data_IF_163149732068
#
_entry.id   IF_163149732068
#
_cell.length_a   1.000
_cell.length_b   1.000
_cell.length_c   1.000
_cell.angle_alpha   90.00
_cell.angle_beta   90.00
_cell.angle_gamma   90.00
#
_symmetry.space_group_name_H-M   'P 1'
#
loop_
_entity.id
_entity.type
_entity.pdbx_description
1 polymer ?
#
# COMPACT_ATOMS: atom_id res chain seq x y z
N UNK A 1 15.98 -25.09 -25.38
CA UNK A 1 17.19 -23.36 -25.16
C UNK A 1 17.93 -23.86 -23.91
N UNK A 2 18.96 -23.76 -23.53
CA UNK A 2 19.45 -23.23 -22.04
C UNK A 2 19.16 -21.95 -21.96
N UNK A 3 18.40 -21.57 -21.04
CA UNK A 3 18.20 -20.46 -20.23
C UNK A 3 19.83 -20.27 -19.28
N UNK A 4 20.59 -19.81 -20.57
CA UNK A 4 21.60 -18.89 -19.46
C UNK A 4 21.13 -18.34 -18.06
N UNK A 5 21.74 -18.88 -16.99
CA UNK A 5 21.22 -17.49 -15.83
C UNK A 5 21.80 -16.71 -16.05
N UNK A 6 21.56 -15.65 -15.40
CA UNK A 6 21.93 -14.00 -15.84
C UNK A 6 23.27 -13.90 -14.62
N UNK A 7 24.17 -13.33 -15.37
CA UNK A 7 25.11 -13.34 -14.60
C UNK A 7 25.12 -12.69 -13.14
N UNK A 8 25.80 -13.25 -12.14
CA UNK A 8 25.35 -12.45 -10.98
C UNK A 8 26.24 -11.02 -11.13
N UNK A 9 25.09 -10.33 -10.26
CA UNK A 9 25.80 -8.71 -10.17
C UNK A 9 27.04 -9.33 -9.04
N UNK A 10 28.19 -8.06 -9.61
CA UNK A 10 29.32 -7.89 -8.28
C UNK A 10 28.94 -7.30 -7.02
N UNK A 11 28.80 -8.00 -5.76
CA UNK A 11 28.59 -7.60 -4.65
C UNK A 11 29.04 -6.37 -4.47
N UNK A 12 30.23 -6.72 -4.66
CA UNK A 12 31.71 -5.18 -4.62
C UNK A 12 31.17 -4.05 -5.24
N UNK A 13 30.72 -4.49 -6.46
CA UNK A 13 30.26 -2.83 -7.12
C UNK A 13 29.19 -2.45 -6.27
N UNK A 14 28.33 -2.95 -5.87
CA UNK A 14 26.97 -2.50 -5.29
C UNK A 14 27.31 -1.60 -4.29
N UNK A 15 28.05 -2.34 -3.45
CA UNK A 15 28.65 -1.42 -1.80
C UNK A 15 29.62 -0.49 -2.04
N UNK A 16 30.27 -0.43 -3.33
CA UNK A 16 31.12 0.61 -4.01
C UNK A 16 30.10 1.86 -4.39
N UNK A 17 29.01 1.79 -5.40
CA UNK A 17 27.94 2.35 -5.60
C UNK A 17 27.17 3.09 -4.75
N UNK A 18 26.57 1.77 -3.28
CA UNK A 18 26.52 2.65 -2.22
C UNK A 18 27.23 3.69 -1.35
N UNK A 19 27.79 2.79 -1.30
CA UNK A 19 29.10 4.20 -0.93
C UNK A 19 29.21 5.85 -0.96
N UNK A 20 29.51 5.54 -2.74
CA UNK A 20 29.19 6.68 -3.73
C UNK A 20 28.18 8.08 -3.37
N UNK A 21 26.47 7.39 -3.51
CA UNK A 21 25.60 7.58 -3.74
C UNK A 21 24.89 8.17 -2.51
N UNK A 22 25.77 7.48 -0.94
CA UNK A 22 25.15 7.52 0.43
C UNK A 22 26.17 8.85 0.70
N UNK A 23 27.54 9.36 0.15
CA UNK A 23 27.96 10.55 0.24
C UNK A 23 27.52 11.88 -0.75
N UNK A 24 26.96 11.48 -1.40
CA UNK A 24 26.32 12.46 -2.79
C UNK A 24 24.89 12.86 -1.86
N UNK A 25 24.32 12.02 -1.22
CA UNK A 25 23.39 12.36 -0.77
C UNK A 25 23.31 13.34 0.42
N UNK A 26 24.23 12.73 1.59
CA UNK A 26 24.47 13.34 2.30
C UNK A 26 25.23 15.14 2.32
N UNK A 27 25.87 14.80 0.77
CA UNK A 27 26.57 16.39 0.82
C UNK A 27 25.13 17.43 0.28
N UNK A 28 24.41 16.63 -0.39
CA UNK A 28 23.37 17.44 -0.74
C UNK A 28 22.24 17.87 0.15
N UNK A 29 21.47 17.18 1.58
CA UNK A 29 20.72 17.45 2.26
C UNK A 29 21.32 18.01 3.25
N UNK A 30 22.03 19.38 3.21
CA UNK A 30 22.63 19.59 5.01
C UNK A 30 21.42 20.04 6.08
N UNK A 31 20.66 21.06 5.52
CA UNK A 31 19.92 21.67 6.48
C UNK A 31 18.77 20.56 6.45
N UNK A 32 18.29 19.43 5.64
CA UNK A 32 17.77 18.00 6.33
C UNK A 32 18.14 16.99 7.56
N UNK A 33 19.51 17.19 7.88
CA UNK A 33 20.24 16.72 8.79
C UNK A 33 20.35 18.24 9.58
N UNK A 34 20.57 18.88 9.62
CA UNK A 34 19.77 19.82 10.60
C UNK A 34 18.45 19.98 11.19
N UNK A 35 17.70 20.12 10.67
CA UNK A 35 16.35 19.67 11.16
C UNK A 35 16.56 18.59 11.75
N UNK A 36 16.80 17.43 11.46
CA UNK A 36 16.86 16.60 12.29
C UNK A 36 17.78 16.40 13.60
N UNK A 37 18.27 16.98 13.82
CA UNK A 37 19.01 17.46 14.97
C UNK A 37 17.82 18.26 15.58
N UNK A 38 17.62 19.15 15.38
CA UNK A 38 16.55 19.99 15.79
C UNK A 38 15.26 18.92 15.88
N UNK A 39 14.68 17.92 15.39
CA UNK A 39 13.59 17.38 15.63
C UNK A 39 13.54 16.43 16.34
N UNK A 40 14.99 16.01 17.38
CA UNK A 40 15.22 14.51 17.95
C UNK A 40 15.56 15.35 19.63
N UNK A 41 15.17 17.05 19.85
CA UNK A 41 14.43 17.28 21.02
C UNK A 41 13.46 17.21 21.63
N UNK A 42 12.15 17.08 19.85
CA UNK A 42 10.79 17.04 20.63
C UNK A 42 9.88 16.31 20.22
N UNK A 43 10.81 15.47 18.85
CA UNK A 43 10.12 14.26 18.23
C UNK A 43 10.82 13.28 18.68
N UNK A 44 10.20 11.70 19.16
CA UNK A 44 10.85 10.42 19.06
C UNK A 44 11.27 9.76 17.81
N UNK A 45 12.91 9.71 17.85
CA UNK A 45 13.47 9.59 16.54
C UNK A 45 13.60 10.37 15.73
N UNK A 46 13.14 11.94 15.91
CA UNK A 46 12.95 12.60 15.29
C UNK A 46 12.35 13.00 14.57
N UNK A 47 11.30 11.75 14.27
CA UNK A 47 9.66 11.92 12.81
C UNK A 47 8.74 11.71 13.63
N UNK A 48 7.78 11.89 12.76
CA UNK A 48 6.53 11.94 13.47
C UNK A 48 5.87 10.57 12.92
N UNK A 49 6.61 9.59 12.72
CA UNK A 49 6.07 8.03 12.41
C UNK A 49 7.16 7.54 11.99
N UNK A 50 7.11 6.30 12.45
CA UNK A 50 8.47 5.52 11.83
C UNK A 50 8.96 4.91 10.73
N UNK A 51 8.12 5.54 9.81
CA UNK A 51 8.04 5.06 8.33
C UNK A 51 8.41 6.49 7.81
N UNK A 52 8.99 7.42 8.34
CA UNK A 52 9.76 8.60 8.00
C UNK A 52 11.04 8.69 8.37
N UNK A 53 11.58 7.19 9.33
CA UNK A 53 12.56 7.34 9.69
C UNK A 53 13.67 6.76 8.98
N UNK A 54 15.13 7.57 8.76
CA UNK A 54 15.75 6.90 7.87
C UNK A 54 17.52 7.26 8.08
N UNK A 55 18.21 6.35 7.90
CA UNK A 55 19.77 7.13 8.31
C UNK A 55 20.56 7.52 7.37
N UNK A 56 21.70 8.31 6.95
CA UNK A 56 21.82 8.99 8.71
C UNK A 56 20.71 10.18 9.15
N UNK A 57 20.01 10.71 8.54
CA UNK A 57 18.60 11.45 8.36
C UNK A 57 17.37 11.38 7.33
N UNK A 58 16.30 11.67 7.94
CA UNK A 58 15.23 11.67 6.66
C UNK A 58 15.53 12.67 6.19
N UNK A 59 15.33 12.81 5.03
CA UNK A 59 14.74 13.93 3.71
C UNK A 59 13.39 14.58 4.17
N UNK A 60 14.05 16.18 4.49
CA UNK A 60 12.71 17.06 5.03
C UNK A 60 12.25 17.54 3.68
N UNK A 61 11.02 17.16 3.36
CA UNK A 61 10.15 18.14 2.20
C UNK A 61 9.60 19.75 2.67
N UNK A 62 9.39 20.45 1.52
CA UNK A 62 8.98 21.62 2.11
C UNK A 62 7.72 22.32 1.21
N UNK A 63 7.66 21.23 -0.17
CA UNK A 63 6.44 21.14 -0.52
C UNK A 63 6.12 20.34 -1.91
N UNK A 64 4.68 20.43 -2.33
CA UNK A 64 4.84 19.69 -3.55
C UNK A 64 3.65 20.52 -4.69
N UNK A 65 4.06 19.96 -5.74
CA UNK A 65 2.92 20.60 -7.11
C UNK A 65 2.96 19.47 -8.02
N UNK A 66 1.49 19.27 -8.10
CA UNK A 66 0.97 18.40 -9.48
C UNK A 66 2.22 17.41 -9.00
N UNK A 67 3.33 16.33 -10.28
CA UNK A 67 3.76 15.40 -9.55
C UNK A 67 5.60 15.75 -9.38
N UNK A 68 5.43 16.83 -8.67
CA UNK A 68 6.95 17.02 -8.14
C UNK A 68 6.70 17.42 -6.73
N UNK A 69 8.23 17.16 -6.19
CA UNK A 69 8.53 17.55 -4.77
C UNK A 69 9.83 18.52 -4.61
N UNK A 70 9.81 19.31 -3.39
CA UNK A 70 11.24 20.02 -3.21
C UNK A 70 11.43 19.82 -1.64
N UNK A 71 12.48 19.26 -1.47
CA UNK A 71 12.79 19.20 -0.16
C UNK A 71 13.32 20.68 0.63
N UNK A 72 13.51 20.90 1.75
CA UNK A 72 14.68 21.76 2.25
C UNK A 72 15.50 22.24 2.09
N UNK A 73 16.33 21.45 1.13
CA UNK A 73 17.67 21.58 0.55
C UNK A 73 17.44 22.44 -0.77
N UNK A 74 15.88 22.23 -1.53
CA UNK A 74 16.18 22.82 -2.58
C UNK A 74 16.00 22.61 -3.82
N UNK A 75 16.02 20.77 -3.37
CA UNK A 75 16.32 19.66 -4.52
C UNK A 75 15.03 19.29 -5.06
N UNK A 76 14.73 19.57 -6.27
CA UNK A 76 13.54 19.31 -7.02
C UNK A 76 13.81 17.76 -7.58
N UNK A 77 12.09 16.89 -7.28
CA UNK A 77 12.37 15.63 -7.48
C UNK A 77 11.19 15.19 -8.09
N UNK A 78 10.89 14.33 -9.06
CA UNK A 78 9.64 13.56 -9.52
C UNK A 78 9.61 12.68 -8.64
N UNK A 79 7.62 12.92 -7.88
CA UNK A 79 7.17 12.20 -6.99
C UNK A 79 6.62 10.95 -7.18
N UNK A 80 7.48 10.24 -7.37
CA UNK A 80 6.67 8.42 -7.67
C UNK A 80 6.48 7.43 -6.40
N UNK A 81 6.85 8.13 -5.26
CA UNK A 81 6.34 7.74 -3.80
C UNK A 81 4.97 8.15 -3.73
N UNK A 82 4.47 9.27 -3.91
CA UNK A 82 3.37 10.07 -3.78
C UNK A 82 2.56 9.20 -2.32
N UNK A 83 3.03 10.06 -1.32
CA UNK A 83 3.19 9.56 0.26
C UNK A 83 2.20 8.16 0.45
N UNK A 84 2.83 6.50 -0.08
CA UNK A 84 2.88 5.59 -0.09
C UNK A 84 1.39 5.00 -0.87
N UNK A 85 1.09 6.00 -1.86
CA UNK A 85 0.18 6.07 -2.76
C UNK A 85 -1.47 6.69 -2.23
N UNK A 86 -1.41 7.86 -1.11
CA UNK A 86 -2.32 8.40 -0.99
C UNK A 86 -2.12 9.94 -1.84
N UNK A 87 -1.56 10.25 -2.44
CA UNK A 87 -1.58 11.05 -3.68
C UNK A 87 -1.01 10.69 -4.87
N UNK A 88 -2.20 9.98 -5.60
CA UNK A 88 -2.83 9.56 -6.88
C UNK A 88 -3.47 10.76 -7.89
N UNK A 89 -3.87 11.81 -6.99
CA UNK A 89 -4.34 13.33 -7.57
C UNK A 89 -3.32 13.73 -8.23
N UNK A 90 -1.95 13.73 -7.58
CA UNK A 90 -0.49 14.85 -7.46
C UNK A 90 -1.28 16.25 -6.52
N UNK A 91 -0.02 16.97 -6.15
CA UNK A 91 0.08 17.66 -5.30
C UNK A 91 -0.37 18.76 -5.51
N UNK A 92 -0.98 19.41 -4.70
CA UNK A 92 -1.64 21.01 -4.47
C UNK A 92 -2.70 20.83 -5.98
N UNK A 93 -3.13 19.64 -6.04
CA UNK A 93 -4.54 19.80 -6.70
C UNK A 93 -5.56 21.04 -6.87
N UNK A 94 -5.80 21.31 -7.95
CA UNK A 94 -6.37 23.47 -7.79
C UNK A 94 -7.65 22.75 -7.64
N UNK A 95 -8.71 21.50 -7.93
CA UNK A 95 -9.93 21.10 -7.64
C UNK A 95 -10.18 20.60 -6.15
N UNK A 96 -9.38 20.26 -5.49
CA UNK A 96 -9.36 19.19 -4.39
C UNK A 96 -8.72 20.79 -3.71
N UNK A 97 -7.73 21.51 -3.91
CA UNK A 97 -7.69 22.54 -3.13
C UNK A 97 -8.90 24.31 -2.99
N UNK A 98 -9.85 24.06 -3.94
CA UNK A 98 -10.87 24.74 -4.34
C UNK A 98 -12.05 24.03 -3.28
N UNK A 99 -12.07 22.57 -3.46
CA UNK A 99 -12.77 22.26 -2.77
C UNK A 99 -12.65 22.62 -0.85
N UNK A 100 -11.74 21.97 -0.63
CA UNK A 100 -11.17 22.35 1.05
C UNK A 100 -11.05 23.87 1.09
N UNK A 101 -11.09 25.08 0.51
CA UNK A 101 -11.29 25.95 0.89
C UNK A 101 -12.69 26.82 0.94
N UNK A 102 -13.68 26.03 0.40
CA UNK A 102 -15.08 26.33 0.33
C UNK A 102 -15.42 25.96 1.41
N UNK A 103 -14.88 24.35 1.48
CA UNK A 103 -15.39 24.04 3.18
C UNK A 103 -14.97 24.80 4.37
N UNK A 104 -14.15 25.08 4.41
CA UNK A 104 -13.44 25.73 5.51
C UNK A 104 -14.21 26.98 5.22
N UNK A 105 -14.97 27.77 4.46
CA UNK A 105 -15.51 28.94 4.76
C UNK A 105 -17.16 28.47 5.45
N UNK A 106 -17.18 27.38 5.56
CA UNK A 106 -18.69 26.78 6.15
C UNK A 106 -18.20 25.71 7.30
N UNK A 107 -17.58 26.25 8.02
CA UNK A 107 -16.37 25.29 9.09
C UNK A 107 -16.01 23.90 8.99
N UNK A 108 -15.55 23.47 9.72
CA UNK A 108 -14.20 22.12 9.40
C UNK A 108 -14.64 20.88 10.06
N UNK A 109 -16.04 21.06 11.33
CA UNK A 109 -16.11 20.14 12.15
C UNK A 109 -16.98 20.32 12.98
N UNK A 110 -18.17 19.70 13.11
CA UNK A 110 -19.52 19.60 13.20
C UNK A 110 -20.29 18.33 14.84
N UNK A 111 -19.60 17.05 14.75
CA UNK A 111 -19.98 16.31 15.33
C UNK A 111 -21.35 16.09 14.39
N UNK A 112 -21.52 16.01 13.27
CA UNK A 112 -23.07 16.06 12.67
C UNK A 112 -22.71 16.19 11.76
N UNK A 113 -23.72 15.01 10.64
CA UNK A 113 -23.60 14.47 9.55
C UNK A 113 -23.39 15.47 8.24
N UNK A 114 -23.03 15.93 6.97
CA UNK A 114 -22.79 16.04 6.43
C UNK A 114 -23.18 15.75 4.86
N UNK A 115 -24.01 16.73 3.57
CA UNK A 115 -24.48 16.18 2.44
C UNK A 115 -22.84 15.81 1.64
N UNK A 116 -21.95 16.31 1.94
CA UNK A 116 -20.63 15.98 1.17
C UNK A 116 -20.24 14.02 1.58
N UNK A 117 -20.76 14.09 2.98
CA UNK A 117 -20.22 12.76 3.54
C UNK A 117 -21.48 11.51 2.89
N UNK A 118 -22.68 12.17 2.60
CA UNK A 118 -23.81 11.14 1.70
C UNK A 118 -23.55 10.94 0.23
N UNK A 119 -23.23 12.01 -0.39
CA UNK A 119 -22.68 12.16 -1.80
C UNK A 119 -21.34 11.07 -2.01
N UNK A 120 -20.48 10.82 -0.74
CA UNK A 120 -19.11 10.57 -0.96
C UNK A 120 -19.33 8.60 -0.71
N UNK A 121 -20.89 8.59 -0.24
CA UNK A 121 -21.25 7.07 0.34
C UNK A 121 -21.91 6.35 -0.73
N UNK A 122 -22.72 7.80 -1.30
CA UNK A 122 -23.28 6.74 -2.79
C UNK A 122 -22.38 6.76 -3.97
N UNK A 123 -21.46 7.84 -3.79
CA UNK A 123 -20.12 7.53 -5.00
C UNK A 123 -19.45 5.87 -4.86
N UNK A 124 -19.08 5.64 -3.60
CA UNK A 124 -18.08 4.61 -2.94
C UNK A 124 -18.84 3.07 -2.79
N UNK A 125 -20.66 3.60 -2.84
CA UNK A 125 -21.54 2.39 -3.19
C UNK A 125 -21.37 1.65 -4.55
N UNK A 126 -21.59 2.63 -5.49
CA UNK A 126 -21.58 3.02 -7.31
C UNK A 126 -20.29 1.94 -7.49
N UNK A 127 -19.25 2.24 -7.27
CA UNK A 127 -18.00 1.98 -7.48
C UNK A 127 -17.62 0.80 -7.40
N UNK A 128 -17.99 -0.02 -5.77
CA UNK A 128 -17.27 -0.99 -5.51
C UNK A 128 -19.05 -2.37 -5.09
N UNK A 129 -19.99 -1.82 -5.99
CA UNK A 129 -20.99 -2.59 -5.49
C UNK A 129 -21.57 -2.67 -4.11
N UNK A 130 -21.11 -2.38 -3.27
CA UNK A 130 -21.25 -2.36 -1.93
C UNK A 130 -22.02 -1.39 -1.23
N UNK A 131 -23.60 -1.66 -0.86
CA UNK A 131 -24.19 -0.74 -0.74
C UNK A 131 -23.96 0.50 0.86
N UNK A 132 -23.34 -0.48 1.86
CA UNK A 132 -23.48 0.55 3.27
C UNK A 132 -21.80 1.38 3.28
N UNK A 133 -21.70 1.73 3.61
CA UNK A 133 -20.51 2.77 4.16
C UNK A 133 -20.28 3.32 5.50
N UNK A 134 -19.38 3.59 5.82
CA UNK A 134 -19.28 4.06 7.22
C UNK A 134 -17.40 4.75 7.04
N UNK A 135 -17.11 5.95 7.42
CA UNK A 135 -16.02 6.42 7.56
C UNK A 135 -15.20 6.40 9.02
N UNK A 136 -13.94 6.76 8.91
CA UNK A 136 -12.85 6.62 9.70
C UNK A 136 -11.73 7.49 9.08
N UNK A 137 -10.87 7.63 9.79
CA UNK A 137 -9.37 8.79 9.41
C UNK A 137 -8.16 8.08 9.10
N UNK A 138 -8.26 6.80 9.27
CA UNK A 138 -6.71 6.05 8.50
C UNK A 138 -7.51 4.56 8.26
N UNK A 139 -6.59 4.01 7.26
CA UNK A 139 -6.52 2.64 7.36
C UNK A 139 -6.39 1.61 8.41
N UNK A 140 -5.64 1.93 9.48
CA UNK A 140 -5.78 0.95 10.46
C UNK A 140 -7.35 1.05 11.20
N UNK A 141 -7.52 2.63 11.38
CA UNK A 141 -8.86 2.17 12.08
C UNK A 141 -10.41 1.70 11.23
N UNK A 142 -9.73 1.73 10.04
CA UNK A 142 -10.61 1.22 9.09
C UNK A 142 -10.57 -0.33 9.46
N UNK A 143 -9.47 -1.05 9.04
CA UNK A 143 -9.40 -2.67 9.04
C UNK A 143 -9.35 -3.20 10.63
N UNK A 144 -9.20 -2.09 11.59
CA UNK A 144 -9.75 -2.32 13.09
C UNK A 144 -11.13 -2.42 12.79
N UNK A 145 -12.12 -1.66 12.64
CA UNK A 145 -13.73 -1.56 12.93
C UNK A 145 -14.02 -3.00 11.73
N UNK A 146 -13.12 -2.47 10.59
CA UNK A 146 -13.79 -3.86 9.39
C UNK A 146 -13.60 -5.40 10.66
N UNK A 147 -12.97 -5.61 10.89
CA UNK A 147 -12.64 -6.79 11.69
C UNK A 147 -13.16 -7.03 12.82
N UNK A 148 -13.77 -5.91 13.78
CA UNK A 148 -14.79 -5.67 14.85
C UNK A 148 -15.98 -6.22 14.37
N UNK A 149 -16.07 -5.64 13.06
CA UNK A 149 -17.91 -5.55 12.48
C UNK A 149 -17.78 -7.50 12.06
N UNK A 150 -17.27 -8.27 11.45
CA UNK A 150 -17.02 -9.21 11.15
C UNK A 150 -17.26 -10.53 12.02
N UNK A 151 -16.28 -9.79 13.82
CA UNK A 151 -16.40 -10.94 14.58
C UNK A 151 -17.82 -11.01 15.45
N UNK A 152 -18.17 -9.88 15.51
CA UNK A 152 -19.82 -9.39 15.92
C UNK A 152 -20.83 -10.46 15.07
N UNK A 153 -20.73 -10.21 13.51
CA UNK A 153 -21.58 -10.55 12.92
C UNK A 153 -21.66 -12.03 12.95
N UNK A 154 -20.24 -12.80 13.14
CA UNK A 154 -20.22 -14.15 12.74
C UNK A 154 -20.22 -14.77 14.70
N UNK A 155 -20.11 -14.03 15.36
CA UNK A 155 -19.87 -14.59 16.72
C UNK A 155 -18.25 -15.59 16.90
N UNK A 156 -17.30 -14.86 16.56
CA UNK A 156 -16.18 -15.70 16.18
C UNK A 156 -15.06 -14.59 16.25
N UNK A 157 -14.20 -15.09 17.11
CA UNK A 157 -12.56 -13.98 17.25
C UNK A 157 -11.37 -14.30 16.63
N UNK A 158 -11.12 -15.56 16.01
CA UNK A 158 -9.68 -15.90 15.21
C UNK A 158 -9.98 -14.93 13.91
N UNK A 159 -9.06 -14.28 13.22
CA UNK A 159 -8.76 -13.97 12.24
C UNK A 159 -7.83 -15.09 11.62
N UNK A 160 -8.44 -14.83 10.63
CA UNK A 160 -7.20 -15.26 8.99
C UNK A 160 -6.98 -14.26 8.07
N UNK A 161 -5.37 -13.50 7.85
CA UNK A 161 -4.84 -12.86 6.62
C UNK A 161 -3.83 -13.44 6.53
N UNK A 162 -3.28 -13.04 5.08
CA UNK A 162 -2.39 -13.37 4.44
C UNK A 162 -0.88 -12.81 5.22
N UNK A 163 0.00 -14.23 5.14
CA UNK A 163 1.37 -14.07 5.29
C UNK A 163 2.03 -12.57 4.91
N UNK A 164 2.96 -11.75 5.70
CA UNK A 164 3.52 -10.68 5.24
C UNK A 164 3.02 -9.60 4.86
N UNK A 165 1.10 -9.85 4.81
CA UNK A 165 0.02 -8.77 4.24
C UNK A 165 0.33 -7.61 5.46
N UNK A 166 0.39 -6.09 4.99
CA UNK A 166 0.16 -5.06 6.03
C UNK A 166 -1.52 -4.38 6.06
N UNK A 167 -2.10 -4.85 7.17
CA UNK A 167 -3.14 -3.86 7.40
C UNK A 167 -3.28 -2.79 8.12
N UNK A 168 -2.36 -1.86 8.51
CA UNK A 168 -2.17 -1.06 9.57
C UNK A 168 -1.42 -1.51 10.74
N UNK A 169 -1.49 -0.83 11.99
CA UNK A 169 -0.66 -0.70 13.35
C UNK A 169 -1.61 -0.95 14.40
N UNK A 170 -2.75 -1.68 14.48
CA UNK A 170 -3.27 -2.54 15.53
C UNK A 170 -2.94 -3.81 15.47
N UNK A 171 -2.92 -4.59 16.33
CA UNK A 171 -2.21 -5.40 17.38
C UNK A 171 -2.93 -6.97 16.74
N UNK A 172 -3.97 -6.73 16.42
CA UNK A 172 -4.41 -7.71 15.73
C UNK A 172 -3.91 -7.92 14.47
N UNK A 173 -3.75 -7.24 13.62
CA UNK A 173 -3.05 -7.23 12.04
C UNK A 173 -1.16 -7.31 12.32
N UNK A 174 -1.01 -6.80 13.31
CA UNK A 174 0.67 -6.53 13.75
C UNK A 174 1.44 -7.95 14.13
N UNK A 175 0.81 -9.15 13.24
CA UNK A 175 1.25 -10.36 13.44
C UNK A 175 1.88 -10.88 11.68
N UNK A 176 2.73 -11.41 11.93
CA UNK A 176 3.49 -12.42 10.67
C UNK A 176 3.43 -11.80 9.99
N UNK A 177 4.54 -10.40 9.76
CA UNK A 177 5.27 -9.45 9.04
C UNK A 177 6.64 -8.78 9.59
N UNK A 178 7.45 -9.28 8.35
CA UNK A 178 9.07 -8.70 8.91
C UNK A 178 9.57 -10.06 9.23
N UNK A 179 8.61 -10.96 9.31
CA UNK A 179 9.46 -12.76 9.92
C UNK A 179 10.56 -12.68 9.37
N UNK A 180 11.81 -13.44 9.13
CA UNK A 180 12.72 -14.12 8.88
C UNK A 180 12.46 -15.25 7.93
N UNK A 181 13.24 -15.75 6.82
CA UNK A 181 13.20 -16.96 6.17
C UNK A 181 13.07 -17.76 6.81
N UNK A 182 13.96 -18.09 7.68
CA UNK A 182 13.97 -19.57 8.29
C UNK A 182 12.90 -20.12 9.53
N UNK A 183 11.90 -19.20 9.59
CA UNK A 183 10.95 -18.86 10.82
C UNK A 183 9.76 -18.47 10.39
N UNK A 184 9.30 -18.63 8.88
CA UNK A 184 7.72 -18.73 8.19
C UNK A 184 7.14 -19.46 8.57
N UNK A 185 7.78 -21.25 8.65
CA UNK A 185 6.73 -22.08 9.01
C UNK A 185 6.43 -22.77 7.71
N UNK A 186 6.05 -23.90 7.58
CA UNK A 186 5.27 -24.93 6.44
C UNK A 186 4.12 -24.26 6.03
N UNK A 187 3.64 -24.13 4.70
CA UNK A 187 2.64 -23.69 4.42
C UNK A 187 1.06 -23.66 4.68
N UNK A 188 0.61 -24.64 5.45
CA UNK A 188 -0.21 -25.01 5.71
C UNK A 188 -0.45 -24.87 7.22
N UNK A 189 0.57 -24.11 7.83
CA UNK A 189 0.99 -24.40 9.26
C UNK A 189 2.28 -22.72 9.52
N UNK A 190 1.91 -22.16 8.83
CA UNK A 190 2.53 -20.63 8.85
C UNK A 190 2.54 -20.07 10.61
N UNK A 191 3.91 -19.49 10.56
CA UNK A 191 4.11 -19.15 11.87
C UNK A 191 3.17 -17.45 12.30
N UNK A 192 2.76 -17.47 13.17
CA UNK A 192 2.14 -16.31 14.01
C UNK A 192 3.02 -15.99 14.75
N UNK A 193 3.48 -14.90 14.38
CA UNK A 193 4.61 -13.92 15.57
C UNK A 193 4.34 -12.82 15.37
N UNK A 194 4.37 -11.80 16.53
CA UNK A 194 3.77 -10.69 16.34
C UNK A 194 5.09 -9.74 16.14
N UNK A 195 4.49 -8.52 15.45
CA UNK A 195 5.41 -7.72 14.58
C UNK A 195 6.13 -6.28 15.87
N UNK A 196 6.76 -6.94 16.48
CA UNK A 196 7.78 -5.56 17.32
C UNK A 196 7.02 -5.96 18.56
N UNK A 197 7.70 -5.31 20.17
CA UNK A 197 7.56 -5.63 21.08
C UNK A 197 6.06 -4.70 21.40
N UNK A 198 5.45 -5.29 22.40
CA UNK A 198 4.10 -4.53 23.30
C UNK A 198 2.67 -5.73 22.96
N UNK A 199 2.40 -6.28 21.81
CA UNK A 199 1.71 -6.97 21.21
C UNK A 199 1.37 -8.28 22.28
N UNK A 200 0.14 -8.34 22.61
CA UNK A 200 -0.38 -9.36 23.65
C UNK A 200 -0.20 -10.74 22.95
N UNK A 201 0.44 -11.73 23.66
CA UNK A 201 0.30 -12.87 23.13
C UNK A 201 -1.08 -13.73 23.03
N UNK A 202 -2.04 -13.27 23.66
CA UNK A 202 -3.65 -13.58 23.27
C UNK A 202 -4.00 -12.99 21.96
N UNK A 203 -3.62 -11.78 21.80
CA UNK A 203 -3.96 -11.27 21.09
C UNK A 203 -3.58 -11.86 19.45
N UNK A 204 -1.88 -12.48 19.44
CA UNK A 204 -1.46 -13.28 18.64
C UNK A 204 -1.66 -14.70 17.87
N UNK A 205 -2.36 -15.15 19.33
CA UNK A 205 -2.61 -16.19 19.57
C UNK A 205 -4.13 -16.22 18.61
N UNK A 206 -5.07 -15.76 17.76
CA UNK A 206 -6.41 -14.98 17.31
C UNK A 206 -6.05 -14.62 16.46
N UNK A 207 -4.77 -14.93 15.86
CA UNK A 207 -4.40 -14.33 14.31
C UNK A 207 -3.95 -15.16 13.88
N UNK A 208 -4.29 -15.83 12.85
CA UNK A 208 -3.70 -17.26 11.79
C UNK A 208 -2.98 -16.28 10.55
N UNK A 209 -2.14 -17.11 9.78
CA UNK A 209 -1.79 -16.31 8.75
C UNK A 209 -1.44 -17.96 7.64
N UNK A 210 -2.22 -17.37 6.39
CA UNK A 210 -1.47 -18.50 5.17
C UNK A 210 -0.61 -17.64 4.18
N UNK A 211 -0.09 -18.62 2.74
CA UNK A 211 0.50 -17.96 1.75
C UNK A 211 -0.71 -17.65 1.17
N UNK A 212 -0.11 -16.55 0.18
CA UNK A 212 -0.92 -15.14 -0.83
C UNK A 212 -0.48 -16.80 -1.89
N UNK A 213 -1.40 -16.20 -2.92
CA UNK A 213 -1.40 -17.44 -4.05
C UNK A 213 -1.51 -19.18 -3.80
N UNK A 214 -2.01 -19.44 -2.74
CA UNK A 214 -2.11 -21.31 -2.26
C UNK A 214 -3.46 -20.98 -1.71
N UNK A 215 -4.87 -21.39 -2.46
CA UNK A 215 -6.00 -21.26 -1.77
C UNK A 215 -5.59 -22.46 -1.22
N UNK A 216 -5.23 -23.97 -1.83
CA UNK A 216 -4.63 -25.14 -1.11
C UNK A 216 -4.36 -24.96 0.25
N UNK A 217 -3.38 -24.35 0.89
CA UNK A 217 -3.07 -24.08 1.83
C UNK A 217 -3.77 -23.66 2.40
N UNK A 218 -4.56 -22.43 2.22
CA UNK A 218 -5.52 -21.94 2.97
C UNK A 218 -6.95 -22.71 3.45
N UNK A 219 -7.01 -23.51 2.29
CA UNK A 219 -8.19 -24.50 2.91
C UNK A 219 -7.87 -25.62 3.75
N UNK A 220 -6.59 -26.63 3.65
CA UNK A 220 -5.79 -27.41 4.49
C UNK A 220 -5.74 -26.33 6.39
N UNK A 221 -5.82 -24.92 6.19
CA UNK A 221 -5.39 -24.53 7.52
C UNK A 221 -7.19 -24.10 7.91
N UNK A 222 -7.68 -23.49 7.23
CA UNK A 222 -9.06 -23.52 7.53
C UNK A 222 -9.45 -25.03 8.37
N UNK A 223 -9.36 -26.06 7.70
CA UNK A 223 -9.78 -27.45 8.09
C UNK A 223 -9.35 -27.31 9.86
N UNK A 224 -8.17 -27.70 9.91
CA UNK A 224 -7.19 -27.61 11.01
C UNK A 224 -7.97 -27.01 11.67
N UNK A 225 -8.68 -25.34 11.54
CA UNK A 225 -9.14 -24.43 12.45
C UNK A 225 -10.42 -25.09 12.76
N UNK A 226 -11.16 -25.39 12.18
CA UNK A 226 -12.69 -25.99 12.19
C UNK A 226 -12.71 -27.18 13.27
N UNK A 227 -11.43 -27.85 13.14
CA UNK A 227 -11.20 -28.76 13.48
C UNK A 227 -11.00 -28.83 15.39
N UNK A 228 -10.49 -27.42 15.66
CA UNK A 228 -10.07 -26.64 16.82
C UNK A 228 -11.48 -25.83 17.38
N UNK A 229 -12.55 -25.95 17.07
CA UNK A 229 -13.27 -24.80 17.30
C UNK A 229 -13.15 -23.33 16.52
N UNK A 230 -12.26 -23.38 16.31
CA UNK A 230 -11.15 -21.88 15.90
C UNK A 230 -11.69 -21.27 14.60
N UNK A 231 -12.89 -21.61 14.43
CA UNK A 231 -13.31 -21.30 12.89
C UNK A 231 -13.27 -19.64 13.23
N UNK A 232 -12.44 -19.07 11.40
CA UNK A 232 -12.07 -17.75 11.19
C UNK A 232 -13.66 -16.75 11.59
N UNK A 233 -13.59 -15.94 12.05
CA UNK A 233 -14.38 -14.58 11.49
C UNK A 233 -14.47 -14.25 10.31
N UNK A 234 -13.32 -13.59 9.79
CA UNK A 234 -12.88 -13.20 8.24
C UNK A 234 -11.55 -14.15 8.16
N UNK A 235 -11.43 -13.94 6.86
CA UNK A 235 -10.15 -13.61 6.20
C UNK A 235 -9.97 -11.89 5.16
N UNK A 236 -8.80 -11.63 6.19
CA UNK A 236 -8.41 -9.91 5.67
C UNK A 236 -7.51 -10.27 4.67
N UNK A 237 -7.53 -9.52 3.63
CA UNK A 237 -6.15 -9.98 2.39
C UNK A 237 -5.79 -8.96 1.70
N UNK A 238 -4.54 -8.16 1.35
CA UNK A 238 -4.88 -7.01 -0.40
C UNK A 238 -5.24 -7.92 -0.87
N UNK A 239 -5.54 -7.60 -2.02
CA UNK A 239 -6.64 -8.26 -3.17
C UNK A 239 -4.98 -8.80 -3.89
N UNK A 240 -3.78 -7.66 -4.23
CA UNK A 240 -2.47 -7.43 -4.94
C UNK A 240 -1.50 -7.49 -3.51
N UNK A 241 -0.62 -8.01 -2.98
CA UNK A 241 0.42 -7.24 -1.73
C UNK A 241 1.25 -6.48 -3.05
N UNK A 242 0.67 -5.51 -1.85
CA UNK A 242 1.49 -3.77 -1.93
C UNK A 242 2.39 -3.33 -1.28
N UNK A 243 2.57 -4.22 -0.35
CA UNK A 243 3.80 -4.23 0.68
C UNK A 243 5.36 -5.03 0.79
N UNK A 244 5.36 -5.64 -0.74
CA UNK A 244 6.36 -6.95 -1.41
C UNK A 244 6.91 -6.23 -2.44
N UNK A 245 6.91 -4.92 -2.47
CA UNK A 245 6.57 -4.55 -4.03
C UNK A 245 5.32 -4.61 -4.70
N UNK A 246 5.15 -5.49 -5.65
CA UNK A 246 3.68 -5.51 -6.08
C UNK A 246 3.59 -6.97 -6.65
N UNK A 247 2.58 -7.86 -5.88
CA UNK A 247 2.79 -9.19 -6.07
C UNK A 247 0.93 -9.21 -6.10
N UNK A 248 0.50 -10.09 -7.69
CA UNK A 248 -0.41 -9.81 -8.23
C UNK A 248 -0.83 -11.00 -7.94
N UNK A 249 -2.35 -11.16 -7.78
CA UNK A 249 -3.03 -12.64 -7.64
C UNK A 249 -3.04 -13.56 -8.46
N UNK A 250 -2.44 -14.87 -9.05
CA UNK A 250 -2.66 -15.80 -9.91
C UNK A 250 -4.30 -15.85 -10.24
N UNK A 251 -4.11 -16.40 -11.67
CA UNK A 251 -5.69 -16.29 -12.18
C UNK A 251 -6.69 -17.08 -11.25
N UNK A 252 -7.44 -16.62 -11.31
CA UNK A 252 -8.42 -17.61 -10.22
C UNK A 252 -8.50 -17.46 -8.58
N UNK A 253 -7.44 -17.13 -8.31
CA UNK A 253 -6.87 -17.32 -6.89
C UNK A 253 -8.09 -16.62 -5.64
N UNK A 254 -8.62 -15.57 -6.33
CA UNK A 254 -9.19 -14.32 -5.69
C UNK A 254 -10.98 -14.83 -5.78
N UNK A 255 -11.32 -15.07 -6.69
CA UNK A 255 -12.81 -16.04 -6.95
C UNK A 255 -12.23 -17.69 -6.06
N UNK A 256 -11.79 -18.47 -5.81
CA UNK A 256 -11.35 -19.42 -5.10
C UNK A 256 -11.77 -18.97 -3.65
N UNK A 257 -10.87 -18.08 -3.23
CA UNK A 257 -10.56 -17.22 -2.23
C UNK A 257 -11.79 -17.16 -1.50
N UNK A 258 -12.80 -16.10 -2.49
CA UNK A 258 -14.32 -15.72 -2.24
C UNK A 258 -15.48 -16.89 -2.10
N UNK A 259 -14.93 -18.09 -2.81
CA UNK A 259 -16.06 -19.77 -2.83
C UNK A 259 -15.72 -20.24 -1.93
N UNK A 260 -14.27 -20.34 -0.87
CA UNK A 260 -14.09 -20.76 0.21
C UNK A 260 -14.65 -19.82 0.91
N UNK A 261 -14.26 -18.90 1.46
CA UNK A 261 -14.81 -18.15 2.14
C UNK A 261 -16.41 -17.97 2.62
N UNK A 262 -16.89 -17.74 1.39
CA UNK A 262 -18.72 -18.23 1.03
C UNK A 262 -19.09 -19.62 1.60
N UNK A 263 -18.41 -20.68 1.27
CA UNK A 263 -18.94 -22.24 1.67
C UNK A 263 -18.65 -22.42 3.04
N UNK A 264 -18.04 -21.38 3.83
CA UNK A 264 -17.97 -21.63 5.55
C UNK A 264 -18.65 -20.90 5.95
N UNK A 265 -18.61 -19.51 5.43
CA UNK A 265 -19.81 -18.18 6.24
C UNK A 265 -18.59 -17.75 6.70
N UNK A 266 -17.41 -17.43 6.20
CA UNK A 266 -16.45 -16.47 6.51
C UNK A 266 -16.32 -15.30 5.84
N UNK A 267 -16.53 -14.21 6.44
CA UNK A 267 -16.71 -12.75 6.07
C UNK A 267 -15.25 -12.49 5.25
N UNK A 268 -15.43 -12.36 3.99
CA UNK A 268 -13.91 -11.35 3.41
C UNK A 268 -13.82 -10.50 3.30
N UNK A 269 -12.83 -10.17 3.44
CA UNK A 269 -12.39 -8.79 3.46
C UNK A 269 -11.47 -8.29 2.83
N UNK A 270 -11.31 -7.19 1.80
CA UNK A 270 -10.17 -6.95 0.97
C UNK A 270 -10.08 -5.59 1.51
N UNK A 271 -8.66 -5.52 2.00
CA UNK A 271 -7.83 -4.23 2.52
C UNK A 271 -7.26 -3.54 0.98
N UNK A 272 -8.12 -2.38 0.38
CA UNK A 272 -7.76 -1.55 -0.61
C UNK A 272 -7.14 -0.31 -0.07
N UNK A 273 -6.55 -0.08 1.10
CA UNK A 273 -5.66 1.01 0.90
C UNK A 273 -4.60 1.39 0.38
N UNK A 274 -3.84 0.52 -0.02
CA UNK A 274 -3.36 0.80 -0.94
C UNK A 274 -4.02 0.57 -2.55
N UNK A 275 -4.63 -0.48 -2.97
CA UNK A 275 -5.22 -0.30 -4.21
C UNK A 275 -6.30 0.39 -4.58
N UNK A 276 -7.08 0.91 -3.45
CA UNK A 276 -8.21 1.50 -3.71
C UNK A 276 -8.15 2.62 -4.76
N UNK A 277 -9.25 2.89 -5.74
CA UNK A 277 -8.97 4.23 -6.21
C UNK A 277 -7.18 4.63 -6.91
N UNK A 278 -6.31 3.57 -6.88
CA UNK A 278 -4.99 3.66 -7.32
C UNK A 278 -5.20 2.42 -8.47
N UNK A 279 -5.68 1.70 -8.63
CA UNK A 279 -5.72 0.48 -9.86
C UNK A 279 -6.36 0.39 -10.84
N UNK A 280 -7.51 1.15 -10.43
CA UNK A 280 -9.31 1.48 -11.05
C UNK A 280 -10.29 2.17 -10.48
N UNK A 281 -11.21 2.59 -10.68
CA UNK A 281 -12.37 3.22 -10.10
C UNK A 281 -12.98 2.71 -9.03
N UNK A 282 -13.22 1.40 -8.78
CA UNK A 282 -13.68 0.38 -8.09
C UNK A 282 -12.68 -0.15 -7.27
N UNK A 283 -11.27 -0.36 -7.75
CA UNK A 283 -10.46 -0.86 -7.03
C UNK A 283 -10.10 -1.98 -7.46
N UNK A 284 -9.47 -3.12 -6.28
CA UNK A 284 -9.00 -4.34 -6.89
C UNK A 284 -10.51 -5.64 -6.80
N UNK A 285 -11.65 -4.51 -6.68
CA UNK A 285 -13.09 -5.39 -6.83
C UNK A 285 -13.67 -5.29 -7.88
N UNK A 286 -13.23 -3.98 -8.86
CA UNK A 286 -13.43 -3.46 -10.44
C UNK A 286 -12.37 -4.41 -11.19
N UNK A 287 -10.97 -4.06 -10.79
CA UNK A 287 -10.13 -4.75 -11.55
C UNK A 287 -10.25 -6.41 -11.61
N UNK A 288 -10.45 -7.14 -10.89
CA UNK A 288 -10.17 -8.80 -10.66
C UNK A 288 -11.79 -9.36 -10.57
N UNK A 289 -12.69 -8.36 -10.80
CA UNK A 289 -14.59 -9.17 -10.91
C UNK A 289 -15.12 -9.54 -9.87
N UNK A 290 -14.06 -9.87 -8.21
CA UNK A 290 -14.18 -10.45 -7.43
C UNK A 290 -15.10 -9.41 -6.04
N UNK A 291 -16.44 -9.65 -5.62
CA UNK A 291 -16.58 -8.64 -4.80
C UNK A 291 -16.55 -9.52 -3.48
N UNK A 292 -16.03 -8.84 -2.63
CA UNK A 292 -15.84 -9.40 -1.12
C UNK A 292 -16.99 -8.58 -0.41
N UNK A 293 -17.31 -9.42 0.53
CA UNK A 293 -18.15 -9.26 1.62
C UNK A 293 -17.87 -7.26 2.26
N UNK A 294 -16.98 -6.91 2.36
CA UNK A 294 -16.00 -6.10 2.67
C UNK A 294 -15.05 -5.55 2.39
N UNK A 295 -15.08 -4.13 2.17
CA UNK A 295 -13.62 -3.60 1.60
C UNK A 295 -13.42 -1.91 2.93
N UNK A 296 -12.10 -2.73 2.88
CA UNK A 296 -11.51 -1.21 3.74
C UNK A 296 -10.40 0.21 2.43
N UNK A 297 -10.99 1.17 2.89
CA UNK A 297 -10.12 2.49 2.10
C UNK A 297 -9.81 2.94 2.99
N UNK A 298 -8.50 4.06 2.81
CA UNK A 298 -7.72 5.21 3.26
C UNK A 298 -7.07 5.61 1.97
N UNK A 299 -5.93 6.34 2.70
CA UNK A 299 -4.67 6.77 1.66
C UNK A 299 -5.15 7.88 0.35
N UNK A 300 -5.40 7.22 -0.49
CA UNK A 300 -6.20 8.07 -2.20
C UNK A 300 -7.51 8.37 -1.91
N UNK A 301 -8.26 7.92 -0.93
CA UNK A 301 -9.49 8.15 -0.55
C UNK A 301 -9.63 9.73 0.33
N UNK A 302 -8.93 10.13 0.46
CA UNK A 302 -8.28 11.74 1.44
C UNK A 302 -7.59 12.54 0.77
N UNK A 303 -7.12 12.11 -0.36
CA UNK A 303 -6.69 13.04 -1.76
C UNK A 303 -5.22 14.07 -0.51
N UNK A 304 -4.88 13.06 0.29
CA UNK A 304 -4.11 14.05 0.92
C UNK A 304 -4.12 14.30 2.54
N UNK A 305 -5.82 14.00 2.43
CA UNK A 305 -6.13 14.47 4.42
C UNK A 305 -6.30 13.07 4.56
N UNK A 306 -6.47 13.19 6.18
CA UNK A 306 -6.37 12.00 7.02
C UNK A 306 -8.20 11.36 7.06
N UNK A 307 -8.25 10.62 6.06
CA UNK A 307 -9.40 9.73 5.43
C UNK A 307 -9.69 8.17 5.50
N UNK A 308 -10.28 7.68 5.86
CA UNK A 308 -10.63 5.86 5.76
C UNK A 308 -11.81 5.94 5.44
N UNK A 309 -12.74 4.77 4.91
CA UNK A 309 -13.72 4.66 4.80
C UNK A 309 -14.08 2.66 5.31
N UNK A 310 -14.88 2.09 5.38
CA UNK A 310 -15.47 0.23 5.56
C UNK A 310 -16.57 0.37 4.53
N UNK A 311 -16.59 -0.41 3.34
CA UNK A 311 -17.90 -0.78 2.97
C UNK A 311 -17.96 -1.87 3.18
N UNK A 312 -19.61 -2.25 2.94
CA UNK A 312 -19.89 -3.94 3.15
C UNK A 312 -21.42 -4.32 2.84
N UNK A 313 -21.90 -5.52 2.87
CA UNK A 313 -22.98 -5.84 2.15
C UNK A 313 -24.30 -5.42 3.36
N UNK A 314 -24.87 -5.57 3.08
CA UNK A 314 -26.31 -4.84 4.16
C UNK A 314 -26.46 -5.61 5.41
N UNK A 315 -25.97 -7.34 5.03
CA UNK A 315 -26.29 -8.39 6.06
C UNK A 315 -25.32 -8.08 6.98
N UNK A 316 -23.62 -7.82 6.17
CA UNK A 316 -22.74 -7.55 7.42
C UNK A 316 -22.54 -6.49 7.91
N UNK A 317 -23.03 -5.42 7.57
CA UNK A 317 -23.14 -3.78 8.46
C UNK A 317 -24.53 -4.17 8.91
N UNK A 318 -25.48 -5.15 9.41
CA UNK A 318 -26.25 -4.57 9.94
C UNK A 318 -26.33 -4.89 11.48
N UNK A 319 -24.79 -5.21 11.62
CA UNK A 319 -24.60 -5.23 13.09
C UNK A 319 -24.30 -3.55 13.83
N UNK A 320 -23.69 -3.08 13.14
CA UNK A 320 -23.47 -1.56 13.04
C UNK A 320 -25.06 -0.54 12.85
N UNK A 321 -25.70 -0.84 12.37
CA UNK A 321 -26.90 -0.60 11.81
C UNK A 321 -28.35 -0.59 13.20
N UNK A 322 -28.00 -2.29 13.64
CA UNK A 322 -29.06 -2.22 14.77
C UNK A 322 -28.44 -1.60 16.22
N UNK A 323 -26.83 -1.45 16.27
CA UNK A 323 -26.28 -0.92 17.11
C UNK A 323 -25.46 -1.85 18.23
N UNK A 324 -25.27 -3.04 17.76
CA UNK A 324 -24.10 -3.99 18.21
C UNK A 324 -22.92 -3.50 18.42
N UNK A 325 -22.55 -3.34 17.08
CA UNK A 325 -21.23 -2.83 16.83
C UNK A 325 -21.14 -1.02 17.18
N UNK A 326 -20.16 -0.41 18.37
CA UNK A 326 -20.07 0.81 18.23
C UNK A 326 -19.16 0.91 17.45
N UNK A 327 -19.11 1.82 15.92
CA UNK A 327 -18.55 1.88 15.08
C UNK A 327 -18.67 3.68 15.41
N UNK A 328 -17.37 4.42 15.94
CA UNK A 328 -17.55 6.32 16.66
C UNK A 328 -15.93 6.00 16.16
N UNK A 329 -16.22 7.84 16.34
CA UNK A 329 -14.84 8.33 16.24
C UNK A 329 -15.28 10.14 16.05
N UNK A 330 -14.36 10.60 16.78
CA UNK A 330 -14.75 12.29 16.90
C UNK A 330 -15.02 12.90 15.33
N UNK A 331 -13.85 12.18 14.50
CA UNK A 331 -13.67 13.13 13.37
C UNK A 331 -14.29 12.19 11.94
N UNK A 332 -14.94 10.97 12.46
CA UNK A 332 -15.36 10.29 11.08
C UNK A 332 -16.59 11.04 9.92
N UNK A 333 -15.94 11.17 8.81
CA UNK A 333 -16.85 11.70 7.92
C UNK A 333 -16.53 13.44 8.19
N UNK A 334 -15.56 13.58 8.65
CA UNK A 334 -15.12 14.79 9.03
C UNK A 334 -15.33 16.04 7.35
N UNK A 335 -15.96 17.01 7.87
CA UNK A 335 -16.05 17.95 6.83
C UNK A 335 -15.10 18.50 5.49
N UNK A 336 -13.87 18.47 6.04
CA UNK A 336 -12.73 18.62 5.30
C UNK A 336 -12.74 17.67 4.55
N UNK A 337 -12.45 16.21 4.64
CA UNK A 337 -12.40 15.46 4.62
C UNK A 337 -13.09 14.47 3.15
N UNK A 338 -14.21 15.01 4.09
CA UNK A 338 -15.43 14.05 3.02
C UNK A 338 -15.46 14.94 1.62
N UNK A 339 -14.95 16.85 1.72
CA UNK A 339 -15.40 17.73 0.50
C UNK A 339 -14.41 17.28 -0.11
N UNK A 340 -12.97 17.11 0.02
CA UNK A 340 -11.41 16.56 -0.79
C UNK A 340 -11.58 15.29 -1.02
N UNK A 341 -12.74 14.24 -0.75
CA UNK A 341 -12.87 13.57 -0.82
C UNK A 341 -14.07 13.40 -2.46
N UNK A 342 -15.23 14.40 -2.41
CA UNK A 342 -16.17 14.10 -2.93
C UNK A 342 -15.45 14.70 -4.32
N UNK A 343 -14.90 16.06 -4.43
CA UNK A 343 -13.76 16.70 -5.38
C UNK A 343 -13.45 15.64 -6.23
N UNK A 344 -11.94 14.89 -5.65
CA UNK A 344 -10.90 13.72 -6.09
C UNK A 344 -12.19 13.00 -6.96
N UNK A 345 -13.21 12.23 -6.15
CA UNK A 345 -13.91 11.61 -6.87
C UNK A 345 -14.80 11.34 -8.13
N UNK A 346 -15.15 12.58 -8.23
CA UNK A 346 -16.32 12.65 -8.84
C UNK A 346 -15.36 14.07 -10.53
N UNK A 347 -14.25 14.70 -9.75
CA UNK A 347 -14.61 15.39 -10.54
C UNK A 347 -12.45 15.52 -11.19
N UNK A 348 -11.54 15.24 -10.66
CA UNK A 348 -10.18 14.04 -10.59
C UNK A 348 -9.95 12.94 -11.26
N UNK A 349 -10.56 11.83 -10.27
CA UNK A 349 -10.43 10.22 -11.07
C UNK A 349 -11.49 9.62 -11.57
N UNK A 350 -11.18 10.32 -12.73
CA UNK A 350 -12.49 10.09 -14.07
C UNK A 350 -12.04 8.93 -14.88
N UNK A 351 -13.20 8.62 -15.93
CA UNK A 351 -12.35 7.40 -16.64
C UNK A 351 -11.09 7.81 -17.60
N UNK A 352 -11.18 8.60 -17.93
CA UNK A 352 -10.26 9.59 -18.63
C UNK A 352 -8.77 9.72 -17.78
N UNK A 353 -8.45 9.73 -16.61
CA UNK A 353 -7.49 9.98 -15.67
C UNK A 353 -7.33 8.62 -15.45
N UNK A 354 -7.92 7.56 -15.73
CA UNK A 354 -7.41 6.29 -15.29
C UNK A 354 -6.96 5.68 -16.28
N UNK A 355 -7.46 6.27 -17.66
CA UNK A 355 -6.96 5.73 -19.28
C UNK A 355 -5.48 6.39 -19.20
N UNK A 356 -4.95 7.26 -18.78
CA UNK A 356 -3.84 8.39 -18.24
C UNK A 356 -2.93 7.43 -17.62
N UNK A 357 -3.46 6.87 -16.32
CA UNK A 357 -2.58 6.44 -15.51
C UNK A 357 -2.15 4.74 -15.59
N UNK A 358 -2.78 4.40 -16.66
CA UNK A 358 -3.05 3.02 -17.51
C UNK A 358 -1.90 2.85 -18.14
N UNK A 359 -1.87 4.10 -18.89
CA UNK A 359 -0.87 4.23 -20.43
C UNK A 359 0.44 4.98 -19.53
N UNK A 360 0.74 5.64 -18.52
CA UNK A 360 1.76 5.86 -18.31
C UNK A 360 2.51 4.69 -17.42
N UNK A 361 1.74 3.92 -16.49
CA UNK A 361 1.91 2.46 -16.35
C UNK A 361 3.00 1.23 -16.98
N UNK A 362 2.06 1.25 -17.96
CA UNK A 362 2.78 0.69 -19.15
C UNK A 362 3.71 0.95 -20.14
N UNK A 363 3.87 1.99 -20.55
CA UNK A 363 5.31 2.32 -20.63
C UNK A 363 6.14 2.73 -19.69
N UNK A 364 6.24 2.86 -18.44
CA UNK A 364 7.29 2.65 -17.39
C UNK A 364 7.59 1.25 -17.15
N UNK A 365 6.84 0.05 -17.50
CA UNK A 365 6.91 -1.23 -17.05
C UNK A 365 7.45 -1.78 -18.32
N UNK A 366 7.29 -1.51 -19.38
CA UNK A 366 8.02 -1.72 -20.80
C UNK A 366 8.89 -1.29 -20.81
N UNK A 367 9.58 -0.18 -20.61
CA UNK A 367 10.93 0.58 -20.77
C UNK A 367 11.55 -0.33 -19.96
N UNK A 368 11.20 -0.18 -18.65
CA UNK A 368 12.14 -0.97 -17.41
C UNK A 368 12.42 -2.26 -17.69
N UNK A 369 11.82 -2.92 -18.46
CA UNK A 369 11.82 -4.67 -18.65
C UNK A 369 13.01 -4.46 -20.12
N UNK A 370 12.72 -3.56 -20.93
CA UNK A 370 13.80 -3.26 -21.98
C UNK A 370 14.91 -3.00 -21.41
N UNK A 371 15.37 -2.01 -20.33
CA UNK A 371 16.80 -2.05 -19.49
C UNK A 371 16.66 -3.07 -18.97
N UNK A 372 16.34 -4.16 -18.15
CA UNK A 372 16.42 -5.92 -17.67
C UNK A 372 16.88 -6.30 -19.00
N UNK A 373 16.39 -6.27 -20.08
CA UNK A 373 17.33 -7.29 -20.59
C UNK A 373 18.36 -6.84 -21.75
N UNK A 374 18.36 -5.30 -21.75
CA UNK A 374 19.52 -5.06 -22.87
C UNK A 374 20.71 -5.06 -21.64
N UNK A 375 20.59 -5.31 -20.76
CA UNK A 375 22.01 -5.11 -19.57
C UNK A 375 22.14 -6.46 -18.81
N UNK A 376 20.64 -7.66 -19.30
CA UNK A 376 20.90 -8.90 -18.42
C UNK A 376 20.44 -9.32 -16.97
N UNK A 377 19.61 -8.33 -16.23
CA UNK A 377 20.21 -7.56 -15.24
C UNK A 377 19.01 -9.09 -14.39
N UNK A 378 19.16 -9.87 -13.39
CA UNK A 378 18.03 -10.43 -12.97
C UNK A 378 16.93 -9.98 -12.02
N UNK A 379 15.93 -9.72 -12.98
CA UNK A 379 14.20 -9.01 -12.71
C UNK A 379 14.12 -8.71 -13.40
N UNK A 380 12.60 -8.24 -13.36
CA UNK A 380 11.47 -8.02 -13.87
C UNK A 380 11.03 -6.70 -13.72
N UNK A 381 9.91 -5.77 -14.48
CA UNK A 381 9.09 -4.91 -13.84
C UNK A 381 7.52 -5.59 -13.96
N UNK A 382 7.18 -5.21 -13.09
CA UNK A 382 5.76 -5.05 -12.97
C UNK A 382 4.59 -4.01 -12.46
N UNK A 383 3.28 -4.11 -12.90
CA UNK A 383 2.46 -3.05 -13.04
C UNK A 383 0.90 -3.21 -12.40
N UNK A 384 0.16 -2.20 -12.15
CA UNK A 384 -1.23 -2.28 -12.38
C UNK A 384 -1.76 -1.46 -11.54
N UNK A 385 -2.96 -0.73 -12.51
CA UNK A 385 -3.15 0.83 -12.42
C UNK A 385 -2.08 1.74 -12.85
N UNK A 386 -1.95 2.74 -11.34
CA UNK A 386 -1.56 3.60 -11.31
C UNK A 386 0.59 3.29 -10.41
N UNK A 387 -0.08 2.05 -10.01
CA UNK A 387 1.60 1.08 -9.50
C UNK A 387 1.91 -0.02 -10.30
N UNK A 388 3.40 0.02 -9.73
CA UNK A 388 4.17 -0.72 -10.02
C UNK A 388 5.93 -0.92 -9.56
N UNK A 389 6.56 -2.16 -9.72
CA UNK A 389 7.78 -1.87 -9.39
C UNK A 389 8.63 -2.45 -10.10
N UNK A 390 9.98 -2.10 -10.12
CA UNK A 390 10.87 -3.03 -10.64
C UNK A 390 11.63 -4.33 -9.42
N UNK A 391 11.54 -5.34 -9.66
CA UNK A 391 11.55 -6.26 -8.83
C UNK A 391 12.92 -7.35 -9.15
N UNK A 392 14.65 -7.03 -8.06
CA UNK A 392 15.38 -7.53 -8.32
C UNK A 392 15.37 -9.27 -8.17
N UNK A 393 14.75 -9.84 -8.47
CA UNK A 393 14.36 -11.22 -8.75
C UNK A 393 14.95 -12.39 -9.64
N UNK A 394 15.63 -13.48 -9.65
CA UNK A 394 15.59 -14.19 -10.87
C UNK A 394 14.51 -14.40 -11.29
N UNK A 395 13.83 -15.05 -10.14
CA UNK A 395 12.26 -15.55 -10.45
C UNK A 395 11.05 -15.08 -9.77
N UNK A 396 9.75 -15.23 -10.41
CA UNK A 396 8.82 -14.58 -10.47
C UNK A 396 8.37 -14.41 -8.64
N UNK A 397 8.03 -13.34 -7.56
CA UNK A 397 7.92 -13.58 -6.56
C UNK A 397 5.77 -13.75 -6.68
N UNK A 398 5.67 -14.71 -5.51
CA UNK A 398 4.60 -15.38 -5.66
C UNK A 398 3.83 -14.95 -4.25
N UNK A 399 4.42 -14.31 -3.18
CA UNK A 399 4.54 -14.45 -1.99
C UNK A 399 5.18 -13.90 -0.92
N UNK A 400 4.77 -14.14 0.19
CA UNK A 400 6.04 -14.18 1.49
C UNK A 400 7.30 -14.62 1.19
N UNK A 401 6.98 -16.13 1.48
CA UNK A 401 8.37 -16.85 0.97
C UNK A 401 9.10 -16.89 -0.04
N UNK A 402 8.63 -16.84 -1.56
CA UNK A 402 9.38 -16.20 -2.18
C UNK A 402 10.20 -14.90 -2.12
N UNK A 403 9.58 -14.19 -1.62
CA UNK A 403 9.91 -12.81 -1.57
C UNK A 403 11.21 -12.50 -0.67
N UNK A 404 11.05 -13.17 0.57
CA UNK A 404 12.40 -13.33 1.23
C UNK A 404 13.38 -14.01 1.15
N UNK A 405 13.39 -15.35 0.32
CA UNK A 405 14.03 -16.02 -0.28
C UNK A 405 15.15 -15.03 -1.94
N UNK A 406 14.12 -14.52 -2.03
CA UNK A 406 14.97 -12.96 -3.53
C UNK A 406 15.37 -12.12 -3.07
N UNK A 407 15.01 -11.87 -1.88
CA UNK A 407 15.18 -10.19 -2.08
C UNK A 407 16.67 -9.83 -1.59
N UNK A 408 16.50 -8.99 -2.51
CA UNK A 408 18.16 -8.67 -2.88
C UNK A 408 18.23 -7.08 -2.22
N UNK A 409 18.12 -6.79 -0.55
CA UNK A 409 18.32 -5.98 0.04
C UNK A 409 19.37 -4.67 -0.25
N UNK A 410 20.34 -5.44 -1.02
CA UNK A 410 22.20 -4.12 -1.36
C UNK A 410 21.40 -3.60 -2.39
N UNK A 411 20.46 -4.31 -3.53
CA UNK A 411 20.24 -4.08 -4.88
C UNK A 411 19.36 -2.89 -4.87
N UNK A 412 18.38 -3.18 -3.66
CA UNK A 412 16.72 -2.24 -3.31
C UNK A 412 17.67 -0.92 -2.76
N UNK A 413 18.59 -1.17 -1.70
CA UNK A 413 18.87 0.17 -0.97
C UNK A 413 19.85 1.42 -1.91
N UNK A 414 20.65 0.91 -2.77
CA UNK A 414 21.10 1.20 -4.08
C UNK A 414 20.25 2.03 -5.17
N UNK A 415 19.52 1.33 -5.27
CA UNK A 415 18.39 1.93 -6.30
C UNK A 415 17.70 3.03 -5.75
N UNK A 416 17.40 2.80 -4.72
CA UNK A 416 16.63 3.89 -4.23
C UNK A 416 17.34 5.29 -3.89
N UNK A 417 18.84 4.90 -3.17
CA UNK A 417 19.63 6.00 -3.06
C UNK A 417 20.23 6.82 -4.88
N UNK A 418 20.42 5.96 -5.61
CA UNK A 418 20.71 6.42 -6.96
C UNK A 418 19.12 6.73 -7.47
N UNK A 419 18.16 6.60 -7.53
CA UNK A 419 17.04 7.62 -7.70
C UNK A 419 16.66 8.85 -7.08
N UNK A 420 17.05 8.96 -5.69
CA UNK A 420 16.85 10.07 -4.80
C UNK A 420 17.93 11.34 -5.41
N UNK A 421 19.32 10.69 -5.84
CA UNK A 421 20.41 11.66 -6.32
C UNK A 421 20.11 12.24 -7.75
N UNK A 422 19.21 11.49 -8.33
CA UNK A 422 18.87 12.23 -9.75
C UNK A 422 17.18 12.42 -10.06
N UNK A 423 17.33 13.44 -8.93
CA UNK A 423 15.66 13.55 -8.48
C UNK A 423 14.46 13.27 -8.82
N UNK A 424 14.88 11.95 -8.15
CA UNK A 424 13.10 10.79 -8.44
C UNK A 424 13.21 10.19 -6.90
N UNK A 425 12.18 10.83 -6.31
CA UNK A 425 11.78 10.28 -5.13
C UNK A 425 10.53 9.34 -4.75
N UNK A 426 11.38 8.36 -4.37
CA UNK A 426 10.65 6.69 -3.97
C UNK A 426 10.23 6.33 -3.16
N UNK A 427 9.61 5.40 -2.85
CA UNK A 427 9.27 5.37 -1.77
C UNK A 427 10.71 4.41 -0.76
N UNK A 428 11.22 4.64 -0.10
CA UNK A 428 12.04 4.67 0.93
C UNK A 428 11.82 2.85 1.63
N UNK A 429 12.72 2.11 1.44
CA UNK A 429 13.10 0.69 1.83
C UNK A 429 13.33 0.12 0.66
N UNK A 430 12.98 -1.61 0.77
CA UNK A 430 13.36 -2.44 0.39
C UNK A 430 11.94 -2.89 -0.99
N UNK A 431 11.09 -1.88 -0.87
CA UNK A 431 10.13 -2.15 -1.59
C UNK A 431 9.25 -1.63 -3.18
N UNK A 432 10.27 -0.71 -3.26
CA UNK A 432 10.67 0.29 -4.29
C UNK A 432 9.44 0.35 -5.27
N UNK A 433 7.81 0.35 -4.42
CA UNK A 433 7.24 0.70 -5.67
C UNK A 433 6.67 1.72 -6.37
N UNK A 434 6.68 2.09 -7.10
CA UNK A 434 6.24 3.77 -7.72
C UNK A 434 4.72 3.71 -7.45
N UNK A 435 4.54 4.76 -7.24
CA UNK A 435 2.59 5.32 -7.44
C UNK A 435 2.82 6.61 -8.52
N UNK A 436 2.29 6.38 -9.77
CA UNK A 436 1.84 7.53 -10.77
C UNK A 436 0.99 8.11 -10.29
N UNK A 437 0.81 9.37 -10.46
CA UNK A 437 -0.70 10.45 -9.94
C UNK A 437 -0.96 11.15 -11.67
N UNK A 438 -2.50 11.86 -11.56
CA UNK A 438 -2.92 11.67 -12.70
C UNK A 438 -2.46 13.09 -13.13
N UNK A 439 -1.42 13.54 -12.24
CA UNK A 439 -0.71 14.80 -13.07
C UNK A 439 0.71 14.73 -13.35
N UNK A 440 1.20 13.28 -13.45
CA UNK A 440 2.52 12.53 -14.44
C UNK A 440 1.98 12.71 -15.53
N UNK A 441 3.28 13.22 -16.23
CA UNK A 441 3.33 13.37 -17.73
C UNK A 441 4.08 12.09 -18.25
N UNK A 442 4.47 11.88 -19.36
CA UNK A 442 5.25 10.82 -20.20
C UNK A 442 6.57 11.29 -19.98
N UNK A 443 7.24 12.67 -19.61
CA UNK A 443 8.01 13.04 -19.17
C UNK A 443 8.91 12.64 -18.27
N UNK A 444 7.92 12.72 -16.72
CA UNK A 444 8.31 12.06 -15.98
C UNK A 444 8.71 10.72 -15.76
N UNK A 445 8.22 9.91 -16.16
CA UNK A 445 8.25 8.70 -17.08
C UNK A 445 9.58 8.17 -17.64
N UNK A 446 9.83 8.70 -18.58
CA UNK A 446 11.14 8.47 -19.35
C UNK A 446 12.38 9.13 -18.27
N UNK A 447 12.07 10.21 -17.01
CA UNK A 447 13.06 10.61 -16.29
C UNK A 447 13.79 9.37 -15.46
N UNK A 448 12.31 8.38 -15.35
CA UNK A 448 12.88 7.63 -14.48
C UNK A 448 13.74 6.85 -14.77
N UNK A 449 12.99 6.03 -16.24
CA UNK A 449 13.68 4.93 -16.97
C UNK A 449 15.14 5.14 -17.30
N UNK A 450 15.38 6.61 -17.58
CA UNK A 450 16.80 7.25 -17.81
C UNK A 450 17.67 6.49 -16.30
N UNK A 451 17.08 7.18 -15.54
CA UNK A 451 18.35 6.96 -14.23
C UNK A 451 18.00 5.55 -13.64
N UNK A 452 16.81 4.79 -14.40
CA UNK A 452 17.22 3.23 -14.25
C UNK A 452 18.34 2.40 -15.11
N UNK A 453 17.76 3.20 -16.50
CA UNK A 453 19.40 2.86 -17.45
C UNK A 453 20.91 3.27 -17.09
N UNK A 454 21.17 4.05 -16.25
CA UNK A 454 22.22 4.47 -16.06
C UNK A 454 22.61 3.97 -14.77
N UNK A 455 21.44 3.08 -13.87
CA UNK A 455 21.76 2.84 -13.20
C UNK A 455 22.27 1.26 -13.34
N UNK A 456 21.55 0.89 -14.38
CA UNK A 456 21.72 -0.73 -14.80
C UNK A 456 22.94 -1.15 -15.47
N UNK A 457 23.12 0.36 -16.24
CA UNK A 457 24.99 0.40 -16.81
C UNK A 457 26.00 0.57 -15.98
N UNK A 458 25.83 1.51 -14.55
CA UNK A 458 26.79 1.62 -13.83
C UNK A 458 26.96 -0.24 -12.84
N UNK A 459 25.72 -0.71 -12.56
CA UNK A 459 25.79 -2.17 -12.19
C UNK A 459 26.87 -3.06 -13.21
N UNK A 460 26.70 -3.30 -14.40
CA UNK A 460 27.45 -3.57 -15.22
C UNK A 460 28.53 -3.34 -15.86
N UNK A 461 29.21 -1.94 -15.82
CA UNK A 461 30.55 -1.78 -15.60
C UNK A 461 31.42 -2.07 -14.80
#
# INVERSE_FOLDING_TARGET
MSTSAAPPIDRQRIRELIKREERVLNERTGRSAEMFKRANRSLSGGVASSYQLRDPWPIYLERGDGPVVWDVDGNQMWDFHNGFGSMVQGHAHPVIGKAIQERYAKGTHFAAPTEDAIAVGEELARRWGLPQWRYTNSGSESTMDAIRIARAFTGRDTVMKIFGSYHGHHDTVMVSIGVEYDKIGEPDDLASLPYGAGIPQATVDMTVAVPFNDVGAMERRLEKLIAQDRKPACVIMEAAMMNLGVVLPEDGYLQAVRDLTAKHGIVLIFDEVKTGLCIAAGGATEKWGVTPDMVTLAKALGAGLPMGAIGGTEEVMSVVKNGSVYQVGTYNGNPLGVAATRASLIEVLTPDAYAHLDALNDRIVGACDMVIQKYGLPGYAVGVGSKGCVTFSPTKITDYASFKANQDAELSDLAWLFNMNRGIFMTPGREEEWTLSVTHSEEAVDAYVEVFDELASDLMS
#
